data_IF_447442198313
#
_entry.id   IF_447442198313
#
_cell.length_a   1.000
_cell.length_b   1.000
_cell.length_c   1.000
_cell.angle_alpha   90.00
_cell.angle_beta   90.00
_cell.angle_gamma   90.00
#
_symmetry.space_group_name_H-M   'P 1'
#
loop_
_entity.id
_entity.type
_entity.pdbx_description
1 polymer ?
#
# COMPACT_ATOMS: atom_id res chain seq x y z
N UNK A 1 15.74 -6.21 -0.54
CA UNK A 1 15.70 -4.91 -1.17
C UNK A 1 15.75 -3.84 -0.28
N UNK A 2 15.75 -2.75 -0.63
CA UNK A 2 16.47 -0.95 0.19
C UNK A 2 15.40 -0.51 -0.19
N UNK A 3 14.87 0.10 0.73
CA UNK A 3 13.92 1.01 1.53
C UNK A 3 14.49 2.34 1.86
N UNK A 4 13.82 3.11 1.16
CA UNK A 4 13.15 4.46 1.62
C UNK A 4 12.91 5.40 1.40
N UNK A 5 12.58 6.35 2.85
CA UNK A 5 11.15 7.56 2.72
C UNK A 5 11.62 8.27 1.66
N UNK A 6 10.46 8.82 1.01
CA UNK A 6 10.67 9.99 0.23
C UNK A 6 9.78 11.02 0.49
N UNK A 7 10.14 12.59 0.35
CA UNK A 7 9.11 13.63 0.38
C UNK A 7 8.95 13.68 -1.08
N UNK A 8 9.66 13.27 -1.80
CA UNK A 8 9.77 13.76 -3.53
C UNK A 8 8.33 13.66 -4.23
N UNK A 9 6.96 14.62 -4.09
CA UNK A 9 6.07 15.11 -4.18
C UNK A 9 5.97 14.10 -6.74
N UNK A 10 6.67 14.60 -7.15
CA UNK A 10 6.65 13.97 -8.40
C UNK A 10 7.38 12.91 -8.39
N UNK A 11 8.31 12.31 -7.84
CA UNK A 11 8.13 11.03 -7.93
C UNK A 11 7.08 9.88 -7.32
N UNK A 12 6.27 10.06 -6.11
CA UNK A 12 5.63 9.93 -5.59
C UNK A 12 4.41 9.60 -6.78
N UNK A 13 4.45 10.68 -7.13
CA UNK A 13 3.31 10.98 -8.08
C UNK A 13 3.58 9.53 -9.47
N UNK A 14 4.71 9.76 -9.84
CA UNK A 14 4.72 9.11 -11.08
C UNK A 14 4.68 7.66 -10.54
N UNK A 15 4.45 7.34 -9.66
CA UNK A 15 4.05 6.09 -9.40
C UNK A 15 2.68 5.56 -9.10
N UNK A 16 2.42 6.40 -8.17
CA UNK A 16 0.77 6.19 -7.90
C UNK A 16 -0.06 5.98 -8.73
N UNK A 17 0.19 6.97 -10.32
CA UNK A 17 -0.44 7.66 -10.97
C UNK A 17 -0.14 6.92 -12.60
N UNK A 18 0.65 5.78 -12.27
CA UNK A 18 0.94 4.89 -13.59
C UNK A 18 -0.12 3.92 -13.90
N UNK A 19 -0.13 4.28 -15.01
CA UNK A 19 -1.65 3.82 -15.69
C UNK A 19 -1.93 2.36 -15.47
N UNK A 20 -0.95 1.91 -15.05
CA UNK A 20 -1.35 -0.05 -14.49
C UNK A 20 -1.21 0.24 -12.80
N UNK A 21 -1.10 0.83 -12.26
CA UNK A 21 -0.99 1.15 -10.63
C UNK A 21 -2.36 1.62 -10.24
N UNK A 22 -2.73 3.24 -10.96
CA UNK A 22 -3.86 3.88 -10.29
C UNK A 22 -4.88 3.02 -10.59
N UNK A 23 -5.56 2.21 -11.61
CA UNK A 23 -7.09 1.27 -11.31
C UNK A 23 -7.27 0.56 -9.93
N UNK A 24 -5.78 0.10 -9.75
CA UNK A 24 -5.33 -0.64 -7.94
C UNK A 24 -6.10 -0.08 -6.74
N UNK A 25 -5.48 1.55 -6.35
CA UNK A 25 -5.23 2.04 -5.67
C UNK A 25 -6.78 3.30 -5.59
N UNK A 26 -7.07 3.61 -7.15
CA UNK A 26 -8.06 4.33 -7.09
C UNK A 26 -9.76 3.44 -7.12
N UNK A 27 -10.55 4.57 -6.14
CA UNK A 27 -11.75 4.29 -6.82
C UNK A 27 -13.06 5.56 -7.64
N UNK A 28 -13.95 5.16 -7.75
CA UNK A 28 -14.83 6.00 -8.66
C UNK A 28 -14.35 7.62 -7.92
N UNK A 29 -14.09 7.79 -7.22
CA UNK A 29 -14.46 9.15 -6.23
C UNK A 29 -13.04 9.87 -6.46
N UNK A 30 -11.78 8.75 -7.09
CA UNK A 30 -10.36 9.24 -6.38
C UNK A 30 -10.07 10.64 -7.84
N UNK A 31 -10.97 10.97 -9.09
CA UNK A 31 -10.89 11.94 -9.86
C UNK A 31 -9.65 10.98 -11.05
N UNK A 32 -9.61 12.51 -11.25
CA UNK A 32 -8.73 12.47 -12.50
C UNK A 32 -7.19 12.30 -11.97
N UNK A 33 -6.59 11.62 -12.42
CA UNK A 33 -5.11 11.27 -12.23
C UNK A 33 -3.95 12.25 -12.39
N UNK A 34 -4.19 13.42 -13.36
CA UNK A 34 -3.09 14.33 -13.68
C UNK A 34 -3.29 15.31 -12.99
N UNK A 35 -4.55 14.92 -11.87
CA UNK A 35 -4.72 16.38 -11.03
C UNK A 35 -4.40 15.56 -9.73
N UNK A 36 -4.15 15.01 -9.85
CA UNK A 36 -3.62 14.32 -8.06
C UNK A 36 -2.52 14.33 -7.54
N UNK A 37 -2.56 15.09 -6.43
CA UNK A 37 -1.34 15.71 -5.28
C UNK A 37 -1.24 14.35 -4.58
N UNK A 38 -0.08 14.36 -4.19
CA UNK A 38 0.06 13.29 -2.92
C UNK A 38 -0.03 14.35 -1.14
N UNK A 39 -0.47 14.04 0.10
CA UNK A 39 -0.72 14.40 1.09
C UNK A 39 1.08 14.23 1.22
N UNK A 40 1.78 15.46 1.78
CA UNK A 40 2.75 15.10 2.19
C UNK A 40 2.02 16.01 3.55
N UNK A 41 2.76 15.15 4.67
CA UNK A 41 2.15 15.53 6.47
C UNK A 41 3.50 14.47 6.45
N UNK A 42 4.29 14.97 7.58
CA UNK A 42 5.12 14.21 8.34
C UNK A 42 4.34 12.59 9.02
N UNK A 43 2.84 12.91 9.34
CA UNK A 43 2.74 11.48 9.55
C UNK A 43 2.77 10.52 8.68
N UNK A 44 2.48 10.55 6.88
CA UNK A 44 2.75 10.03 6.16
C UNK A 44 3.79 9.62 5.24
N UNK A 45 3.75 8.38 5.39
CA UNK A 45 5.20 7.97 5.06
C UNK A 45 5.53 7.34 3.35
N UNK A 46 5.72 7.69 2.58
CA UNK A 46 6.17 6.95 1.80
C UNK A 46 7.43 6.74 1.22
N UNK A 47 7.35 5.17 0.90
CA UNK A 47 8.69 4.48 1.34
C UNK A 47 9.07 3.67 -0.18
N UNK A 48 10.36 4.32 -0.95
CA UNK A 48 10.76 3.52 -2.06
C UNK A 48 11.01 2.32 -1.65
N UNK A 49 10.69 1.06 -2.71
CA UNK A 49 11.44 -0.12 -2.61
C UNK A 49 12.39 -0.24 -3.94
N UNK A 50 13.54 -1.06 -3.87
CA UNK A 50 14.58 -0.52 -4.69
C UNK A 50 15.15 -2.10 -4.48
N UNK A 51 15.57 -2.76 -5.61
CA UNK A 51 16.05 -3.94 -5.98
C UNK A 51 17.68 -3.61 -6.54
N UNK A 52 18.52 -3.45 -5.99
CA UNK A 52 19.94 -2.67 -6.42
C UNK A 52 19.61 -1.17 -7.05
N UNK A 53 19.42 -1.15 -8.01
CA UNK A 53 19.52 0.23 -8.63
C UNK A 53 17.74 0.40 -9.06
N UNK A 54 16.87 -0.70 -9.25
CA UNK A 54 16.33 -0.99 -10.35
C UNK A 54 14.72 -0.59 -8.70
N UNK A 55 14.36 0.76 -9.41
CA UNK A 55 12.76 0.95 -8.32
C UNK A 55 11.39 -0.18 -8.86
N UNK A 56 11.09 -1.02 -7.70
CA UNK A 56 10.15 -1.50 -7.47
C UNK A 56 8.83 -1.35 -7.64
N UNK A 57 8.75 -0.17 -6.37
CA UNK A 57 7.40 0.16 -6.15
C UNK A 57 7.79 0.94 -4.87
N UNK A 58 6.07 1.58 -4.54
CA UNK A 58 6.27 2.35 -3.32
C UNK A 58 5.18 1.89 -2.29
N UNK A 59 5.13 1.89 -0.83
CA UNK A 59 4.20 1.77 0.03
C UNK A 59 3.86 3.04 0.88
N UNK A 60 2.56 2.62 0.85
CA UNK A 60 1.98 4.43 1.81
C UNK A 60 1.91 3.62 3.06
N UNK A 61 2.52 4.40 4.16
CA UNK A 61 1.72 4.11 5.39
C UNK A 61 1.35 5.34 6.44
N UNK A 62 0.58 5.23 7.05
CA UNK A 62 0.19 6.19 7.80
C UNK A 62 -0.89 5.55 9.19
N UNK A 63 -0.49 6.17 10.22
CA UNK A 63 -0.91 5.53 11.27
C UNK A 63 -2.12 5.99 11.84
N UNK A 64 -3.35 5.07 12.56
CA UNK A 64 -4.22 5.40 12.93
C UNK A 64 -4.11 5.58 14.65
N UNK A 65 -2.93 4.90 14.94
CA UNK A 65 -2.30 5.64 16.56
C UNK A 65 -1.43 5.38 16.44
N UNK A 66 -0.67 5.19 17.38
CA UNK A 66 1.04 5.41 17.47
C UNK A 66 1.19 4.18 17.51
N UNK A 67 0.63 3.01 17.38
CA UNK A 67 1.35 1.63 17.45
C UNK A 67 0.74 0.85 15.95
N UNK A 68 -0.17 1.81 15.65
CA UNK A 68 -1.18 0.32 14.36
C UNK A 68 -1.56 1.74 12.98
N UNK A 69 -0.45 0.90 11.97
CA UNK A 69 -0.59 2.21 10.89
C UNK A 69 -1.03 1.02 9.39
N UNK A 70 -1.59 1.57 8.87
CA UNK A 70 -2.42 0.74 7.63
C UNK A 70 -1.13 1.39 6.48
N UNK A 71 -1.19 0.28 5.51
CA UNK A 71 -0.46 0.04 4.49
C UNK A 71 -1.24 0.41 2.72
N UNK A 72 -0.49 1.21 1.93
CA UNK A 72 -1.00 0.92 0.50
C UNK A 72 0.50 0.28 0.07
N UNK A 73 0.06 -0.48 -1.09
CA UNK A 73 0.99 -0.90 -1.97
C UNK A 73 0.93 -0.64 -3.22
N UNK A 74 1.73 -0.25 -3.63
CA UNK A 74 2.10 0.95 -5.08
C UNK A 74 3.26 -0.10 -6.58
N UNK A 75 2.74 -0.90 -6.43
CA UNK A 75 3.97 -2.08 -6.97
C UNK A 75 3.58 -1.64 -8.64
N UNK A 76 5.19 -1.27 -9.35
CA UNK A 76 5.41 -1.18 -10.73
C UNK A 76 4.66 -2.60 -11.19
N UNK A 77 4.30 -2.14 -12.94
CA UNK A 77 4.32 -3.51 -13.26
C UNK A 77 5.35 -4.75 -13.57
N UNK A 78 6.33 -4.66 -13.58
CA UNK A 78 7.46 -5.01 -13.94
C UNK A 78 8.10 -6.03 -12.64
N UNK A 79 7.50 -5.39 -11.60
CA UNK A 79 7.69 -6.17 -10.37
C UNK A 79 6.56 -6.76 -9.53
N UNK A 80 5.57 -7.20 -9.83
CA UNK A 80 4.73 -7.94 -9.89
C UNK A 80 4.85 -8.77 -9.11
N UNK A 81 5.84 -9.96 -9.62
CA UNK A 81 5.85 -10.95 -9.05
C UNK A 81 6.64 -11.16 -7.96
N UNK A 82 7.26 -9.90 -7.21
CA UNK A 82 8.03 -9.64 -6.03
C UNK A 82 7.45 -9.02 -5.31
N UNK A 83 5.97 -8.32 -5.32
CA UNK A 83 5.41 -7.63 -4.43
C UNK A 83 5.23 -8.55 -2.46
N UNK A 84 5.09 -9.68 -3.01
CA UNK A 84 4.67 -10.09 -1.48
C UNK A 84 6.08 -10.62 -0.59
N UNK A 85 6.98 -10.59 -1.56
CA UNK A 85 8.71 -10.60 -0.58
C UNK A 85 8.66 -9.15 -0.25
N UNK A 86 8.66 -8.01 -1.20
CA UNK A 86 8.84 -6.26 -1.01
C UNK A 86 7.93 -6.35 0.38
N UNK A 87 7.01 -6.59 0.46
CA UNK A 87 6.03 -6.26 1.45
C UNK A 87 6.30 -6.93 2.75
N UNK A 88 6.43 -7.90 2.99
CA UNK A 88 7.14 -8.57 4.05
C UNK A 88 8.58 -8.05 4.71
N UNK A 89 9.52 -7.72 3.58
CA UNK A 89 10.90 -7.33 4.04
C UNK A 89 10.54 -5.54 4.14
N UNK A 90 9.24 -4.45 4.39
CA UNK A 90 9.24 -3.29 4.13
C UNK A 90 8.52 -3.73 5.95
N UNK A 91 7.94 -4.43 6.06
CA UNK A 91 7.38 -4.58 7.44
C UNK A 91 8.25 -4.62 8.39
N UNK A 92 9.06 -5.48 8.32
CA UNK A 92 10.36 -5.25 9.08
C UNK A 92 11.21 -4.21 9.30
N UNK A 93 11.69 -3.62 7.88
CA UNK A 93 12.38 -2.21 7.87
C UNK A 93 11.21 -1.03 8.35
N UNK A 94 9.89 -0.93 8.71
CA UNK A 94 9.27 0.28 9.37
C UNK A 94 9.44 0.11 10.82
N UNK A 95 9.44 -1.52 10.92
CA UNK A 95 9.47 -2.03 12.60
C UNK A 95 10.16 -1.49 13.37
N UNK A 96 11.74 -1.67 12.68
CA UNK A 96 13.06 -1.05 13.36
C UNK A 96 12.86 0.40 12.59
N UNK A 97 12.31 1.29 12.27
CA UNK A 97 12.04 2.37 12.29
C UNK A 97 11.65 3.26 12.88
N UNK A 98 10.42 2.62 13.67
CA UNK A 98 9.20 3.84 13.77
C UNK A 98 8.63 2.90 14.84
N UNK A 99 7.97 3.57 16.29
CA UNK A 99 7.22 2.81 16.95
C UNK A 99 6.11 1.84 16.64
N UNK A 100 6.09 1.81 15.30
CA UNK A 100 4.68 1.23 15.13
C UNK A 100 4.78 -1.27 15.24
N UNK A 101 3.99 -1.42 15.91
CA UNK A 101 3.81 -3.03 16.24
C UNK A 101 2.79 -3.51 15.81
N UNK A 102 1.52 -3.03 14.62
CA UNK A 102 0.36 -3.53 13.99
C UNK A 102 0.58 -2.84 12.67
N UNK A 103 0.48 -3.99 11.60
CA UNK A 103 0.02 -2.78 10.05
C UNK A 103 -1.32 -3.77 9.60
N UNK A 104 -2.07 -2.77 9.57
CA UNK A 104 -3.27 -3.16 8.86
C UNK A 104 -3.86 -3.01 7.24
N UNK A 105 -3.87 -3.74 6.22
CA UNK A 105 -4.65 -3.57 5.47
C UNK A 105 -6.21 -3.31 4.73
N UNK A 106 -6.99 -2.62 4.02
CA UNK A 106 -8.14 -2.74 3.51
C UNK A 106 -7.91 -3.00 1.96
N UNK A 107 -8.76 -3.89 1.67
CA UNK A 107 -8.46 -4.44 0.44
C UNK A 107 -9.50 -5.32 -0.04
N UNK A 108 -10.18 -3.99 -1.53
CA UNK A 108 -11.42 -4.58 -1.80
C UNK A 108 -11.76 -5.83 -2.46
N UNK A 109 -12.82 -6.55 -2.37
CA UNK A 109 -12.72 -8.06 -2.65
C UNK A 109 -12.34 -8.68 -4.04
N UNK A 110 -12.82 -7.31 -5.24
CA UNK A 110 -12.19 -7.64 -6.20
C UNK A 110 -10.51 -7.49 -6.92
N UNK A 111 -10.02 -7.18 -5.91
CA UNK A 111 -8.91 -7.27 -6.02
C UNK A 111 -7.72 -8.19 -5.50
N UNK A 112 -7.85 -8.89 -6.00
CA UNK A 112 -7.35 -10.90 -5.32
C UNK A 112 -6.06 -10.76 -5.78
N UNK A 113 -5.46 -10.30 -6.56
CA UNK A 113 -3.85 -9.71 -6.59
C UNK A 113 -3.20 -9.46 -5.11
N UNK A 114 -4.17 -8.15 -4.79
CA UNK A 114 -3.96 -7.42 -3.59
C UNK A 114 -3.93 -8.09 -2.59
N UNK A 115 -4.75 -9.05 -2.20
CA UNK A 115 -5.21 -10.12 -1.35
C UNK A 115 -4.51 -11.30 -1.74
N UNK A 116 -3.90 -11.79 -2.58
CA UNK A 116 -2.46 -13.13 -2.56
C UNK A 116 -1.29 -12.24 -1.89
N UNK A 117 -1.43 -11.21 -2.28
CA UNK A 117 0.03 -10.41 -2.34
C UNK A 117 0.06 -10.14 -0.31
N UNK A 118 -0.64 -9.75 0.04
CA UNK A 118 -0.95 -9.43 1.79
C UNK A 118 -0.97 -10.85 2.45
N UNK A 119 -1.86 -11.60 1.85
CA UNK A 119 -1.75 -13.29 2.44
C UNK A 119 -0.01 -14.00 2.63
N UNK A 120 0.38 -13.88 1.39
CA UNK A 120 1.69 -14.23 1.24
C UNK A 120 2.67 -13.27 1.53
N UNK A 121 2.80 -12.34 2.35
CA UNK A 121 3.80 -11.48 3.05
C UNK A 121 3.29 -11.78 4.31
N UNK A 122 2.17 -12.41 5.07
CA UNK A 122 2.36 -13.12 6.58
C UNK A 122 0.60 -12.48 6.75
N UNK A 123 0.47 -11.18 6.25
CA UNK A 123 -0.87 -11.00 6.52
C UNK A 123 -1.95 -11.71 7.22
N UNK A 124 -2.94 -11.49 7.81
CA UNK A 124 -4.12 -12.32 8.25
C UNK A 124 -5.42 -11.57 8.64
N UNK A 125 -6.62 -12.14 7.58
CA UNK A 125 -7.94 -11.69 7.81
C UNK A 125 -8.22 -11.79 9.11
N UNK A 126 -8.81 -10.73 9.33
CA UNK A 126 -9.33 -10.39 10.49
C UNK A 126 -11.31 -9.77 10.32
N UNK A 127 -11.27 -9.65 9.05
CA UNK A 127 -12.91 -8.79 9.30
C UNK A 127 -13.55 -8.77 7.72
N UNK A 128 -14.31 -8.25 7.40
CA UNK A 128 -15.02 -7.73 6.15
C UNK A 128 -15.44 -6.79 6.79
N UNK A 129 -14.86 -5.51 6.06
CA UNK A 129 -16.14 -3.77 6.13
C UNK A 129 -16.71 -4.33 5.06
N UNK A 130 -18.55 -4.44 5.08
CA UNK A 130 -19.34 -4.32 4.02
C UNK A 130 -19.63 -2.94 3.32
N UNK A 131 -19.85 -3.23 2.39
CA UNK A 131 -20.14 -1.65 1.33
C UNK A 131 -19.39 -0.60 1.32
N UNK A 132 -17.78 -1.07 1.70
CA UNK A 132 -17.29 -0.04 2.11
C UNK A 132 -16.17 0.29 0.64
N UNK A 133 -15.97 -0.08 -0.41
CA UNK A 133 -15.21 0.45 -1.67
C UNK A 133 -16.19 0.81 -2.95
N UNK A 134 -16.27 1.67 -3.45
CA UNK A 134 -17.36 2.56 -4.74
C UNK A 134 -16.05 2.01 -5.92
N UNK A 135 -16.50 0.87 -6.52
CA UNK A 135 -15.84 0.81 -8.16
C UNK A 135 -17.10 0.06 -9.06
N UNK A 136 -16.68 1.02 -10.24
CA UNK A 136 -17.57 0.67 -11.24
C UNK A 136 -18.93 0.99 -11.04
N UNK A 137 -19.60 2.13 -10.16
CA UNK A 137 -20.87 2.78 -10.03
C UNK A 137 -21.40 1.19 -8.81
N UNK A 138 -20.45 0.61 -7.88
CA UNK A 138 -20.90 -0.47 -7.60
C UNK A 138 -20.47 -0.98 -5.86
N UNK A 139 -20.92 -1.16 -5.16
CA UNK A 139 -20.29 -1.07 -3.44
C UNK A 139 -19.74 -2.47 -3.52
N UNK A 140 -18.33 -2.12 -3.35
CA UNK A 140 -17.87 -4.01 -2.52
C UNK A 140 -17.30 -3.66 -1.29
N UNK A 141 -17.16 -5.12 -0.67
CA UNK A 141 -16.54 -5.14 0.41
C UNK A 141 -15.36 -5.07 0.74
N UNK A 142 -14.33 -4.64 1.69
CA UNK A 142 -13.30 -5.06 1.88
C UNK A 142 -12.29 -5.96 2.55
N UNK A 143 -11.89 -6.52 2.54
CA UNK A 143 -10.93 -7.37 3.15
C UNK A 143 -10.38 -6.53 4.45
N UNK A 144 -9.93 -7.08 5.42
CA UNK A 144 -9.08 -6.55 6.22
C UNK A 144 -8.43 -7.31 7.33
N UNK A 145 -7.15 -7.09 6.66
CA UNK A 145 -5.68 -7.88 6.85
C UNK A 145 -4.93 -7.15 7.71
N UNK A 146 -4.38 -8.26 8.61
CA UNK A 146 -3.34 -7.46 9.64
C UNK A 146 -2.44 -8.44 9.84
N UNK A 147 -1.33 -7.78 10.25
CA UNK A 147 0.06 -8.02 10.74
C UNK A 147 0.72 -7.67 12.31
N UNK A 148 1.17 -8.34 13.15
CA UNK A 148 1.92 -7.52 14.26
C UNK A 148 3.22 -7.84 14.11
N UNK A 149 4.00 -6.64 15.22
CA UNK A 149 5.56 -7.05 15.01
C UNK A 149 5.84 -8.84 16.15
N UNK A 150 6.18 -9.61 15.66
CA UNK A 150 6.55 -10.49 16.57
C UNK A 150 7.68 -10.32 17.51
#
# INVERSE_FOLDING_TARGET
>A
MMFERTADAKQIRAIATHPKVWPGIGDDLAGDPEKWTPVLHEGVWYVLAFDGDILRGMFVFFPENSVCWQVHICMLPASWGTGARALREVFQWLWAKTPCLRITGSVPLWNEAAIHCALRAGMTAYGVNRHSSLKNSRLHHQLLLGISKA
#
